data_IF_698182167176
#
_entry.id   IF_698182167176
#
_cell.length_a   1.000
_cell.length_b   1.000
_cell.length_c   1.000
_cell.angle_alpha   90.00
_cell.angle_beta   90.00
_cell.angle_gamma   90.00
#
_symmetry.space_group_name_H-M   'P 1'
#
loop_
_entity.id
_entity.type
_entity.pdbx_description
1 polymer ?
#
# COMPACT_ATOMS: atom_id res chain seq x y z
N UNK A 1 27.61 -3.56 -8.02
CA UNK A 1 27.21 -1.79 -8.57
C UNK A 1 28.24 -1.00 -7.48
N UNK A 2 28.91 0.33 -8.53
CA UNK A 2 29.54 0.64 -7.67
C UNK A 2 28.56 2.13 -7.23
N UNK A 3 28.81 2.11 -5.96
CA UNK A 3 28.31 3.60 -5.32
C UNK A 3 28.62 4.95 -5.81
N UNK A 4 27.64 5.46 -6.68
CA UNK A 4 27.66 7.10 -6.87
C UNK A 4 27.85 7.85 -5.84
N UNK A 5 29.20 8.31 -5.71
CA UNK A 5 29.69 8.81 -4.51
C UNK A 5 29.18 10.60 -4.85
N UNK A 6 28.11 11.26 -4.43
CA UNK A 6 27.63 12.44 -4.59
C UNK A 6 28.25 13.75 -3.67
N UNK A 7 28.59 14.90 -4.54
CA UNK A 7 29.08 15.84 -3.41
C UNK A 7 27.76 16.35 -2.40
N UNK A 8 27.92 16.96 -1.37
CA UNK A 8 26.90 16.86 -0.08
C UNK A 8 26.10 18.31 -0.85
N UNK A 9 26.68 19.24 -1.53
CA UNK A 9 25.89 19.91 -2.26
C UNK A 9 24.73 19.55 -3.86
N UNK A 10 24.70 17.78 -4.17
CA UNK A 10 23.93 17.59 -4.84
C UNK A 10 22.98 16.66 -3.70
N UNK A 11 23.41 16.77 -2.69
CA UNK A 11 22.26 15.84 -1.52
C UNK A 11 21.49 16.62 -1.28
N UNK A 12 21.56 17.79 -1.33
CA UNK A 12 20.71 18.88 -0.76
C UNK A 12 19.95 19.19 -1.44
N UNK A 13 19.94 18.94 -2.74
CA UNK A 13 18.74 19.33 -3.82
C UNK A 13 18.06 17.78 -4.22
N UNK A 14 18.31 16.71 -3.99
CA UNK A 14 17.18 15.45 -3.92
C UNK A 14 16.22 15.71 -3.32
N UNK A 15 15.29 15.20 -3.79
CA UNK A 15 13.98 15.09 -3.35
C UNK A 15 13.90 13.40 -3.44
N UNK A 16 12.85 13.18 -2.19
CA UNK A 16 12.85 11.88 -1.60
C UNK A 16 11.27 11.39 -2.01
N UNK A 17 11.18 10.73 -2.31
CA UNK A 17 9.17 9.82 -2.11
C UNK A 17 9.70 8.23 -1.00
N UNK A 18 8.67 8.68 -0.69
CA UNK A 18 8.21 7.44 0.03
C UNK A 18 6.97 6.60 -0.17
N UNK A 19 6.79 5.01 -0.44
CA UNK A 19 5.65 4.04 -0.83
C UNK A 19 6.23 3.04 0.46
N UNK A 20 5.05 2.39 0.36
CA UNK A 20 4.72 1.49 0.92
C UNK A 20 5.86 0.49 0.95
N UNK A 21 6.60 0.65 -0.01
CA UNK A 21 7.72 -0.50 -0.29
C UNK A 21 8.57 -0.13 -0.04
N UNK A 22 9.04 1.35 0.56
CA UNK A 22 10.61 1.69 -0.07
C UNK A 22 10.60 3.39 0.18
N UNK A 23 11.80 3.88 0.74
CA UNK A 23 12.19 5.39 0.25
C UNK A 23 13.26 5.41 -0.89
N UNK A 24 13.24 6.63 -2.00
CA UNK A 24 13.52 6.73 -3.02
C UNK A 24 13.67 8.04 -2.65
N UNK A 25 15.36 8.17 -4.00
CA UNK A 25 15.73 9.45 -4.27
C UNK A 25 15.13 9.66 -5.90
N UNK A 26 14.43 10.75 -5.83
CA UNK A 26 14.21 11.26 -7.41
C UNK A 26 15.02 11.79 -8.21
N UNK A 27 15.58 11.64 -9.09
CA UNK A 27 16.71 12.08 -10.28
C UNK A 27 15.41 12.46 -11.16
N UNK A 28 15.47 13.80 -11.55
CA UNK A 28 14.42 14.49 -12.32
C UNK A 28 15.51 14.61 -13.84
N UNK A 29 14.65 14.01 -14.84
CA UNK A 29 15.66 13.69 -16.06
C UNK A 29 15.11 15.00 -17.03
N UNK A 30 15.52 15.33 -18.42
CA UNK A 30 15.45 16.53 -18.79
C UNK A 30 13.62 16.16 -19.13
N UNK A 31 13.15 16.87 -19.62
CA UNK A 31 11.30 16.29 -19.80
C UNK A 31 10.44 16.06 -18.53
N UNK A 32 9.46 14.33 -18.47
CA UNK A 32 8.95 14.58 -17.85
C UNK A 32 9.25 12.97 -17.36
N UNK A 33 10.23 13.09 -17.66
CA UNK A 33 10.62 11.65 -16.93
C UNK A 33 11.93 11.53 -15.75
N UNK A 34 11.81 10.93 -14.97
CA UNK A 34 12.25 10.51 -13.92
C UNK A 34 13.17 9.06 -13.46
N UNK A 35 13.50 9.18 -13.13
CA UNK A 35 14.63 7.59 -12.24
C UNK A 35 14.68 8.29 -10.84
N UNK A 36 13.61 6.50 -9.84
CA UNK A 36 14.16 6.46 -8.73
C UNK A 36 15.81 5.82 -8.58
N UNK A 37 16.13 6.28 -7.61
CA UNK A 37 17.35 5.51 -7.17
C UNK A 37 17.17 4.84 -5.47
N UNK A 38 17.51 3.67 -5.30
CA UNK A 38 17.62 3.03 -3.91
C UNK A 38 17.66 4.01 -2.76
N UNK A 39 17.13 4.34 -1.53
CA UNK A 39 17.64 5.13 -0.53
C UNK A 39 19.08 4.39 0.55
N UNK A 40 20.02 5.31 -0.05
CA UNK A 40 21.17 4.76 0.52
C UNK A 40 21.58 4.01 2.04
N UNK A 41 19.99 4.10 2.67
CA UNK A 41 19.97 3.73 4.49
C UNK A 41 19.50 2.38 4.25
N UNK A 42 18.89 2.00 3.01
CA UNK A 42 18.25 0.67 2.89
C UNK A 42 18.90 -0.28 2.11
N UNK A 43 19.43 -1.06 2.76
CA UNK A 43 20.58 -2.42 2.68
C UNK A 43 19.60 -3.36 1.10
N UNK A 44 18.59 -3.39 1.81
CA UNK A 44 17.88 -4.61 0.82
C UNK A 44 16.62 -3.96 0.20
N UNK A 45 16.91 -2.76 -0.87
CA UNK A 45 16.07 -1.95 -1.58
C UNK A 45 14.98 -2.79 -2.33
N UNK A 46 13.77 -2.04 -2.29
CA UNK A 46 12.72 -3.02 -3.06
C UNK A 46 12.49 -2.10 -4.71
N UNK A 47 12.08 -3.66 -5.49
CA UNK A 47 12.29 -3.25 -6.93
C UNK A 47 10.94 -2.47 -7.43
N UNK A 48 10.15 -2.49 -6.65
CA UNK A 48 8.93 -2.80 -6.57
C UNK A 48 8.27 -1.17 -7.56
N UNK A 49 9.63 -0.08 -6.70
CA UNK A 49 9.66 1.48 -7.15
C UNK A 49 9.62 1.67 -8.65
N UNK A 50 10.48 0.56 -9.34
CA UNK A 50 11.16 0.80 -10.41
C UNK A 50 9.77 0.86 -11.25
N UNK A 51 8.99 0.19 -11.12
CA UNK A 51 7.83 -0.12 -11.46
C UNK A 51 7.02 1.57 -11.53
N UNK A 52 6.80 2.22 -10.80
CA UNK A 52 6.40 4.04 -11.07
C UNK A 52 6.64 4.53 -12.00
N UNK A 53 8.16 4.24 -12.18
CA UNK A 53 8.85 4.89 -13.25
C UNK A 53 8.53 5.04 -14.73
N UNK A 54 7.76 3.48 -14.99
CA UNK A 54 7.07 3.56 -16.69
C UNK A 54 5.14 3.62 -16.19
N UNK A 55 5.04 3.59 -15.16
CA UNK A 55 3.01 3.70 -14.52
C UNK A 55 3.18 5.11 -14.92
N UNK A 56 4.09 5.94 -15.06
CA UNK A 56 3.46 7.48 -14.62
C UNK A 56 3.23 7.74 -16.20
N UNK A 57 3.54 7.49 -16.89
CA UNK A 57 3.85 7.87 -18.36
C UNK A 57 2.69 6.84 -19.10
N UNK A 58 2.57 5.51 -18.77
CA UNK A 58 2.00 4.43 -19.53
C UNK A 58 0.48 4.73 -19.82
N UNK A 59 -0.24 3.84 -20.47
CA UNK A 59 -0.93 4.06 -21.34
C UNK A 59 -2.45 4.11 -20.14
N UNK A 60 -2.18 2.82 -19.37
CA UNK A 60 -2.78 2.48 -18.12
C UNK A 60 -3.46 3.38 -17.18
N UNK A 61 -2.50 4.58 -17.04
CA UNK A 61 -2.86 5.73 -16.32
C UNK A 61 -4.06 6.79 -17.07
N UNK A 62 -5.29 6.36 -15.93
CA UNK A 62 -6.14 7.40 -16.25
C UNK A 62 -5.23 8.97 -16.58
N UNK A 63 -5.78 10.03 -17.52
CA UNK A 63 -4.47 10.98 -17.45
C UNK A 63 -5.86 12.44 -17.29
N UNK A 64 -7.19 11.81 -17.35
CA UNK A 64 -8.70 12.42 -17.39
C UNK A 64 -9.82 11.99 -16.98
N UNK A 65 -10.32 12.62 -16.16
CA UNK A 65 -11.93 12.72 -15.40
C UNK A 65 -12.20 11.86 -16.74
N UNK A 66 -12.81 10.51 -16.52
CA UNK A 66 -13.93 9.96 -17.81
C UNK A 66 -15.14 9.26 -17.72
N UNK A 67 -16.12 9.47 -18.14
CA UNK A 67 -17.61 8.86 -17.44
C UNK A 67 -18.28 7.57 -18.40
N UNK A 68 -18.54 6.50 -18.13
CA UNK A 68 -19.49 6.30 -19.12
C UNK A 68 -20.17 6.56 -19.98
N UNK A 69 -20.82 6.22 -21.43
CA UNK A 69 -21.13 6.47 -22.17
C UNK A 69 -22.64 5.99 -22.11
N UNK A 70 -23.05 4.97 -21.47
CA UNK A 70 -24.32 4.62 -21.37
C UNK A 70 -24.92 5.46 -20.08
N UNK A 71 -24.23 5.95 -19.13
CA UNK A 71 -24.26 6.54 -17.94
C UNK A 71 -25.00 8.15 -18.63
N UNK A 72 -23.95 9.00 -19.37
CA UNK A 72 -24.42 10.28 -19.85
C UNK A 72 -24.84 10.46 -20.57
N UNK A 73 -25.70 9.19 -21.22
CA UNK A 73 -26.94 8.78 -22.27
C UNK A 73 -28.42 9.05 -21.57
N UNK A 74 -28.61 8.70 -20.14
CA UNK A 74 -29.62 7.63 -19.65
C UNK A 74 -29.50 8.63 -18.53
N UNK A 75 -28.46 9.01 -17.89
CA UNK A 75 -28.35 9.48 -16.43
C UNK A 75 -29.16 8.39 -15.41
N UNK A 76 -28.91 7.33 -15.57
CA UNK A 76 -29.31 5.88 -15.37
C UNK A 76 -28.52 4.80 -15.77
N UNK A 77 -27.83 4.16 -14.54
CA UNK A 77 -27.32 2.50 -14.79
C UNK A 77 -29.01 1.43 -15.15
N UNK A 78 -28.49 1.61 -16.63
CA UNK A 78 -29.41 0.39 -17.21
C UNK A 78 -29.04 -0.63 -17.07
N UNK A 79 -30.00 -2.12 -16.48
CA UNK A 79 -29.28 -3.33 -15.84
C UNK A 79 -28.84 -3.80 -17.14
N UNK A 80 -29.16 -3.48 -18.41
CA UNK A 80 -28.45 -3.74 -19.99
C UNK A 80 -27.51 -3.40 -20.05
N UNK A 81 -26.89 -2.30 -19.83
CA UNK A 81 -25.52 -1.70 -19.93
C UNK A 81 -24.90 -2.09 -18.58
N UNK A 82 -25.12 -3.05 -18.04
CA UNK A 82 -24.26 -3.19 -16.60
C UNK A 82 -22.90 -4.40 -17.37
N UNK A 83 -22.68 -4.65 -18.64
CA UNK A 83 -21.43 -5.80 -18.89
C UNK A 83 -20.55 -4.64 -18.40
N UNK A 84 -19.76 -4.85 -17.44
CA UNK A 84 -18.35 -4.35 -17.47
C UNK A 84 -17.34 -4.80 -18.29
N UNK A 85 -16.66 -3.45 -18.98
CA UNK A 85 -15.94 -3.60 -19.96
C UNK A 85 -16.40 -3.18 -21.52
N UNK A 86 -18.21 -3.46 -21.59
CA UNK A 86 -18.49 -3.29 -22.67
C UNK A 86 -19.01 -1.33 -22.94
N UNK A 87 -18.65 -0.98 -21.96
CA UNK A 87 -19.30 0.66 -21.91
C UNK A 87 -18.35 1.30 -22.25
N UNK A 88 -18.29 2.16 -23.30
CA UNK A 88 -17.11 3.00 -23.51
C UNK A 88 -16.70 4.24 -22.05
N UNK A 89 -15.72 4.68 -21.81
CA UNK A 89 -15.53 6.28 -21.26
C UNK A 89 -15.39 6.86 -21.99
N UNK A 90 -16.07 8.28 -21.55
CA UNK A 90 -16.08 9.33 -22.18
C UNK A 90 -15.00 10.59 -21.41
N UNK A 91 -14.02 10.72 -21.74
CA UNK A 91 -13.23 11.80 -21.53
C UNK A 91 -13.80 13.09 -21.21
N UNK A 92 -14.12 13.82 -20.27
CA UNK A 92 -14.94 14.93 -19.90
C UNK A 92 -14.05 16.21 -19.11
N UNK A 93 -13.96 17.46 -18.84
CA UNK A 93 -13.27 18.35 -18.04
C UNK A 93 -13.82 17.93 -16.66
N UNK A 94 -12.66 18.53 -16.02
CA UNK A 94 -12.72 18.51 -14.71
C UNK A 94 -14.07 19.34 -14.18
N UNK A 95 -14.49 20.69 -14.90
CA UNK A 95 -15.65 21.38 -14.37
C UNK A 95 -17.02 20.29 -15.18
N UNK A 96 -16.90 19.79 -16.05
CA UNK A 96 -17.86 18.72 -16.03
C UNK A 96 -17.91 17.56 -14.83
N UNK A 97 -16.97 16.66 -15.17
CA UNK A 97 -16.85 15.92 -13.96
C UNK A 97 -17.20 16.48 -12.75
N UNK A 98 -17.05 17.60 -11.85
CA UNK A 98 -17.54 17.92 -10.56
C UNK A 98 -18.65 18.51 -10.73
N UNK A 99 -19.68 18.95 -11.67
CA UNK A 99 -20.80 19.55 -11.99
C UNK A 99 -21.74 18.06 -11.52
N UNK A 100 -20.91 16.62 -12.48
CA UNK A 100 -22.20 15.90 -12.80
C UNK A 100 -21.88 14.85 -11.61
N UNK A 101 -20.97 14.70 -10.74
CA UNK A 101 -20.58 14.19 -9.37
C UNK A 101 -21.41 14.70 -8.68
N UNK A 102 -20.99 16.54 -8.11
CA UNK A 102 -21.78 17.08 -7.26
C UNK A 102 -23.56 17.24 -6.97
N UNK A 103 -23.83 17.43 -8.43
CA UNK A 103 -25.35 17.00 -9.13
C UNK A 103 -25.98 15.70 -8.39
N UNK A 104 -25.04 14.52 -8.66
CA UNK A 104 -25.43 12.98 -8.52
C UNK A 104 -25.89 13.07 -6.69
N UNK A 105 -24.65 13.19 -5.90
CA UNK A 105 -24.80 12.94 -5.23
C UNK A 105 -25.95 13.82 -4.33
N UNK A 106 -26.01 15.05 -4.48
CA UNK A 106 -27.18 16.13 -3.86
C UNK A 106 -28.26 15.18 -4.48
N UNK A 107 -28.64 14.77 -5.61
CA UNK A 107 -29.49 13.94 -5.93
C UNK A 107 -30.07 13.00 -4.75
N UNK A 108 -28.94 12.16 -4.59
CA UNK A 108 -28.35 11.08 -3.39
C UNK A 108 -28.90 10.96 -1.52
N UNK A 109 -28.27 12.24 -1.66
CA UNK A 109 -28.88 12.93 -0.63
C UNK A 109 -29.99 13.42 0.01
N UNK A 110 -31.21 13.98 -1.06
CA UNK A 110 -31.87 14.77 -1.18
C UNK A 110 -33.11 13.35 -1.29
N UNK A 111 -32.87 12.09 -2.15
CA UNK A 111 -33.79 11.21 -1.92
C UNK A 111 -33.76 10.15 -0.70
N UNK A 112 -32.67 9.69 -0.19
CA UNK A 112 -32.16 8.61 0.63
C UNK A 112 -31.14 9.03 1.67
N UNK A 113 -31.17 10.30 2.21
CA UNK A 113 -30.10 10.50 2.81
C UNK A 113 -28.49 10.44 2.87
N UNK A 114 -28.08 10.86 3.62
CA UNK A 114 -26.45 10.31 4.07
C UNK A 114 -26.13 8.71 3.99
N UNK A 115 -27.15 7.81 4.41
CA UNK A 115 -27.04 6.86 4.93
C UNK A 115 -27.57 5.99 3.50
N UNK A 116 -27.42 6.64 2.46
CA UNK A 116 -27.72 6.57 1.08
C UNK A 116 -26.61 6.34 0.34
N UNK A 117 -25.31 6.99 0.61
CA UNK A 117 -23.89 7.15 0.69
C UNK A 117 -23.11 5.86 1.13
N UNK A 118 -22.70 4.63 0.87
CA UNK A 118 -21.80 3.82 1.03
C UNK A 118 -20.67 4.08 0.11
N UNK A 119 -19.68 4.47 1.09
CA UNK A 119 -17.96 4.83 0.88
C UNK A 119 -16.68 4.28 1.64
N UNK A 120 -15.90 5.03 1.70
CA UNK A 120 -14.42 4.59 2.07
C UNK A 120 -13.57 4.46 1.11
N UNK A 121 -12.38 4.20 1.74
CA UNK A 121 -11.32 3.80 1.08
C UNK A 121 -10.48 2.67 1.93
N UNK A 122 -9.82 1.61 1.59
CA UNK A 122 -9.41 0.73 1.78
C UNK A 122 -7.87 0.63 1.48
N UNK A 123 -7.10 1.45 1.24
CA UNK A 123 -5.91 1.98 1.15
C UNK A 123 -5.01 2.33 1.96
N UNK A 124 -3.84 1.56 2.35
CA UNK A 124 -2.92 2.10 3.04
C UNK A 124 -2.52 3.35 3.37
N UNK A 125 -2.27 3.61 4.84
CA UNK A 125 -1.74 4.62 5.37
C UNK A 125 -0.10 5.31 4.05
N UNK A 126 -0.55 5.55 3.58
CA UNK A 126 1.04 6.36 2.74
C UNK A 126 1.70 6.98 3.46
N UNK A 127 2.85 7.55 3.28
CA UNK A 127 3.51 8.46 3.93
C UNK A 127 3.37 9.99 4.07
N UNK A 128 2.91 10.50 4.76
CA UNK A 128 2.36 11.92 4.39
C UNK A 128 0.99 12.19 4.56
N UNK A 129 0.47 13.40 4.57
CA UNK A 129 -1.19 13.82 4.90
C UNK A 129 -1.24 13.61 3.35
N UNK A 130 -1.09 14.10 2.32
CA UNK A 130 -1.63 14.73 1.15
C UNK A 130 -1.77 12.68 0.22
N UNK A 131 -1.16 12.08 0.81
CA UNK A 131 -0.93 10.46 0.34
C UNK A 131 -1.71 9.76 1.34
N UNK A 132 -2.55 10.03 2.24
CA UNK A 132 -3.21 9.18 2.55
C UNK A 132 -5.00 9.35 2.50
N UNK A 133 -5.18 8.16 1.60
CA UNK A 133 -6.42 8.48 0.52
C UNK A 133 -7.76 8.13 1.24
N UNK A 134 -7.46 7.13 2.54
CA UNK A 134 -8.89 7.61 3.25
C UNK A 134 -8.87 8.67 4.29
N UNK A 135 -7.92 9.56 4.69
CA UNK A 135 -8.48 10.70 5.85
C UNK A 135 -8.96 11.63 4.97
N UNK A 136 -8.35 11.87 3.23
CA UNK A 136 -8.78 12.63 2.33
C UNK A 136 -11.07 12.39 1.76
N UNK A 137 -10.68 11.40 1.87
CA UNK A 137 -12.20 10.87 1.66
C UNK A 137 -13.04 10.95 2.99
N UNK A 138 -12.69 10.44 3.41
CA UNK A 138 -13.37 10.90 4.89
C UNK A 138 -13.98 11.97 4.99
N UNK A 139 -12.35 13.15 5.42
CA UNK A 139 -13.15 14.44 5.30
C UNK A 139 -14.18 14.49 4.38
N UNK A 140 -14.02 14.70 2.96
CA UNK A 140 -14.64 15.09 2.45
C UNK A 140 -16.38 14.58 2.87
N UNK A 141 -16.39 13.06 2.90
CA UNK A 141 -17.60 12.31 2.95
C UNK A 141 -18.32 13.02 4.53
N UNK A 142 -17.32 13.52 5.49
CA UNK A 142 -18.24 13.97 6.87
C UNK A 142 -18.45 15.23 6.43
N UNK A 143 -17.94 16.39 5.57
CA UNK A 143 -18.14 17.97 5.40
C UNK A 143 -19.39 17.79 4.94
N UNK A 144 -20.03 16.86 3.89
CA UNK A 144 -20.77 16.33 3.63
C UNK A 144 -22.58 16.12 4.13
N UNK A 145 -21.99 15.50 5.07
CA UNK A 145 -22.70 14.90 6.08
C UNK A 145 -22.46 13.68 6.82
N UNK A 146 -21.64 13.03 6.35
CA UNK A 146 -21.75 11.79 6.84
C UNK A 146 -22.31 10.88 5.50
N UNK A 147 -21.41 9.20 6.22
CA UNK A 147 -21.99 8.29 4.94
C UNK A 147 -21.96 6.99 5.60
N UNK A 148 -22.36 6.02 5.45
CA UNK A 148 -22.49 4.59 5.27
C UNK A 148 -20.75 4.12 4.80
N UNK A 149 -20.61 3.48 6.03
CA UNK A 149 -19.08 3.26 5.78
C UNK A 149 -18.98 1.15 6.53
N UNK A 150 -17.86 0.54 6.00
CA UNK A 150 -17.41 -0.92 6.60
C UNK A 150 -17.21 -0.78 7.84
N UNK A 151 -17.19 -1.62 8.71
CA UNK A 151 -16.49 -1.71 9.77
C UNK A 151 -15.43 -2.67 9.80
N UNK A 152 -14.44 -2.82 10.49
CA UNK A 152 -13.22 -3.66 10.38
C UNK A 152 -12.39 -3.48 9.13
N UNK A 153 -11.41 -4.36 9.08
CA UNK A 153 -10.68 -4.82 8.35
C UNK A 153 -11.19 -5.74 6.81
N UNK A 154 -11.17 -6.38 5.71
CA UNK A 154 -11.01 -7.34 5.24
C UNK A 154 -9.62 -8.14 5.62
N UNK A 155 -8.37 -8.06 5.77
CA UNK A 155 -6.89 -9.10 6.10
C UNK A 155 -7.32 -9.76 7.49
N UNK A 156 -7.80 -9.21 8.38
CA UNK A 156 -7.57 -9.48 9.90
C UNK A 156 -9.24 -9.16 11.02
N UNK A 157 -10.10 -8.88 10.04
CA UNK A 157 -11.54 -8.94 10.83
C UNK A 157 -11.42 -9.91 12.30
N UNK A 158 -11.67 -11.13 11.85
CA UNK A 158 -11.54 -12.26 12.95
C UNK A 158 -10.65 -11.83 13.99
N UNK A 159 -9.51 -11.56 13.52
CA UNK A 159 -8.19 -11.50 14.54
C UNK A 159 -8.51 -10.42 15.42
N UNK A 160 -9.06 -8.72 14.86
CA UNK A 160 -9.54 -7.65 15.27
C UNK A 160 -10.52 -8.12 16.68
N UNK A 161 -11.56 -9.23 16.20
CA UNK A 161 -12.52 -9.35 17.29
C UNK A 161 -12.15 -10.89 18.40
N UNK A 162 -11.79 -11.44 17.91
CA UNK A 162 -11.23 -12.64 18.70
C UNK A 162 -9.73 -12.27 19.97
N UNK A 163 -8.76 -11.73 18.75
CA UNK A 163 -7.60 -11.87 19.61
C UNK A 163 -7.54 -10.97 21.10
N UNK A 164 -8.63 -9.44 21.13
CA UNK A 164 -8.72 -9.12 22.89
C UNK A 164 -9.50 -10.09 23.48
N UNK A 165 -9.92 -10.57 23.24
CA UNK A 165 -10.26 -12.24 24.19
C UNK A 165 -9.45 -12.76 25.05
N UNK A 166 -8.73 -13.33 23.93
CA UNK A 166 -7.28 -14.49 24.34
C UNK A 166 -6.20 -13.43 25.03
N UNK A 167 -5.55 -12.75 24.59
CA UNK A 167 -4.17 -12.08 24.60
C UNK A 167 -4.14 -10.22 24.64
N UNK A 168 -5.53 -9.63 24.86
CA UNK A 168 -5.72 -8.36 25.21
C UNK A 168 -6.18 -7.46 24.06
N UNK A 169 -5.14 -6.48 23.62
CA UNK A 169 -5.50 -5.26 22.95
C UNK A 169 -4.64 -6.41 21.82
N UNK A 170 -5.42 -6.18 20.54
CA UNK A 170 -4.49 -6.48 19.23
C UNK A 170 -3.98 -5.89 18.34
N UNK A 171 -4.24 -4.29 18.51
CA UNK A 171 -3.10 -3.67 18.18
C UNK A 171 -1.94 -3.69 18.81
N UNK A 172 -1.53 -3.61 20.29
CA UNK A 172 -0.29 -4.28 20.26
C UNK A 172 -0.08 -5.56 19.96
N UNK A 173 -0.63 -6.58 20.23
CA UNK A 173 -0.15 -7.85 19.35
C UNK A 173 0.86 -7.64 18.10
N UNK A 174 0.04 -6.55 17.36
CA UNK A 174 0.32 -6.48 16.07
C UNK A 174 1.25 -5.41 15.93
N UNK A 175 1.56 -4.46 16.78
CA UNK A 175 2.98 -3.53 16.75
C UNK A 175 3.53 -3.71 17.70
N UNK A 176 3.70 -4.32 18.82
CA UNK A 176 4.13 -4.38 19.95
C UNK A 176 4.98 -5.75 19.98
N UNK A 177 5.71 -6.29 18.94
CA UNK A 177 5.79 -7.83 18.75
C UNK A 177 7.63 -7.70 18.95
N UNK A 178 8.09 -8.86 19.13
CA UNK A 178 9.30 -9.14 19.45
C UNK A 178 10.44 -8.26 18.37
N UNK A 179 11.53 -7.87 19.04
CA UNK A 179 11.83 -6.94 17.88
C UNK A 179 13.12 -8.37 17.79
N UNK A 180 13.53 -7.75 16.67
CA UNK A 180 14.72 -8.96 15.75
C UNK A 180 16.08 -9.17 16.40
N UNK A 181 16.33 -8.11 17.06
CA UNK A 181 17.62 -7.37 17.90
C UNK A 181 17.18 -8.49 19.16
N UNK A 182 16.25 -9.10 20.08
CA UNK A 182 16.24 -9.67 20.93
C UNK A 182 15.67 -11.09 20.41
N UNK A 183 15.19 -11.49 18.74
CA UNK A 183 14.95 -12.84 18.31
C UNK A 183 16.81 -13.40 18.59
N UNK A 184 17.87 -12.37 18.26
CA UNK A 184 18.93 -12.71 17.52
C UNK A 184 19.75 -13.10 19.29
N UNK A 185 19.42 -12.29 20.16
CA UNK A 185 20.04 -12.58 21.49
C UNK A 185 19.42 -13.64 22.16
N UNK A 186 18.60 -13.89 22.21
CA UNK A 186 17.68 -15.21 23.05
C UNK A 186 16.79 -16.24 22.48
N UNK A 187 16.94 -16.27 20.71
CA UNK A 187 16.10 -17.45 20.07
C UNK A 187 17.09 -18.46 19.95
N UNK A 188 17.28 -19.90 19.92
CA UNK A 188 17.99 -20.66 19.84
C UNK A 188 17.20 -21.65 18.67
N UNK A 189 15.59 -21.52 18.36
CA UNK A 189 15.05 -22.46 17.46
C UNK A 189 13.73 -20.89 16.81
N UNK A 190 13.66 -20.92 15.61
CA UNK A 190 13.02 -20.33 15.72
C UNK A 190 11.62 -21.26 14.18
N UNK A 191 10.64 -21.51 14.26
CA UNK A 191 9.77 -22.11 13.81
C UNK A 191 8.59 -20.72 13.15
N UNK A 192 8.39 -21.22 11.80
CA UNK A 192 7.74 -20.25 10.62
C UNK A 192 6.36 -20.86 10.43
N UNK A 193 5.39 -20.65 11.00
CA UNK A 193 4.01 -21.26 10.52
C UNK A 193 3.37 -20.25 9.54
N UNK A 194 3.50 -20.86 8.21
CA UNK A 194 3.12 -20.03 7.21
C UNK A 194 4.66 -19.72 6.45
N UNK A 195 5.63 -19.51 6.84
CA UNK A 195 6.99 -18.98 6.24
C UNK A 195 6.93 -17.59 6.61
N UNK A 196 7.87 -16.98 6.25
CA UNK A 196 8.93 -15.24 6.37
C UNK A 196 9.10 -14.79 5.28
N UNK A 197 8.55 -14.86 4.06
CA UNK A 197 9.05 -14.86 3.01
C UNK A 197 9.32 -13.65 2.31
N UNK A 198 10.74 -12.97 1.75
CA UNK A 198 11.45 -11.96 1.88
C UNK A 198 10.46 -11.04 1.28
N UNK A 199 9.78 -11.30 0.14
CA UNK A 199 8.92 -10.35 -0.91
C UNK A 199 7.53 -9.85 0.18
N UNK A 200 7.08 -10.54 1.24
CA UNK A 200 6.16 -9.67 1.95
C UNK A 200 6.96 -8.59 3.37
N UNK A 201 7.86 -8.91 3.19
CA UNK A 201 8.76 -7.89 4.12
C UNK A 201 9.20 -7.02 3.79
N UNK A 202 8.63 -6.77 2.50
CA UNK A 202 8.97 -5.23 1.71
C UNK A 202 7.77 -4.34 1.61
N UNK A 203 6.85 -4.77 2.14
CA UNK A 203 6.03 -3.61 1.83
C UNK A 203 5.37 -3.68 3.27
N UNK A 204 5.29 -2.31 4.03
CA UNK A 204 4.55 -2.04 5.18
C UNK A 204 3.62 -1.24 4.88
N UNK A 205 2.16 -1.11 5.73
CA UNK A 205 1.12 0.16 5.54
C UNK A 205 2.02 1.69 6.29
N UNK A 206 2.13 2.96 5.71
CA UNK A 206 2.94 3.82 6.67
C UNK A 206 4.20 3.77 5.72
N UNK A 207 4.90 2.90 4.64
CA UNK A 207 5.98 3.16 4.26
C UNK A 207 7.25 2.57 5.08
N UNK A 208 8.16 2.39 4.27
CA UNK A 208 9.39 1.26 4.33
C UNK A 208 10.50 2.39 4.42
N UNK A 209 11.35 2.84 5.71
CA UNK A 209 12.82 3.27 5.59
C UNK A 209 13.50 2.34 5.05
N UNK A 210 13.89 1.23 5.61
CA UNK A 210 14.91 0.39 5.51
C UNK A 210 14.45 -0.94 5.39
N UNK A 211 15.13 -1.89 4.58
CA UNK A 211 14.52 -3.45 4.27
C UNK A 211 15.46 -4.15 5.39
N UNK A 212 14.69 -4.89 6.66
CA UNK A 212 16.22 -5.29 7.27
C UNK A 212 15.83 -7.01 7.56
N UNK A 213 15.01 -7.58 7.28
CA UNK A 213 14.69 -8.63 7.05
C UNK A 213 15.71 -9.88 7.00
N UNK A 214 16.22 -9.67 5.93
CA UNK A 214 16.85 -10.60 5.30
C UNK A 214 18.25 -10.65 6.29
N UNK A 215 18.59 -9.48 6.17
CA UNK A 215 20.09 -8.60 7.10
C UNK A 215 19.80 -9.70 8.54
N UNK A 216 18.67 -9.48 9.36
CA UNK A 216 18.40 -10.39 10.45
C UNK A 216 18.12 -11.69 10.44
N UNK A 217 17.58 -12.29 9.15
CA UNK A 217 18.03 -13.95 9.00
C UNK A 217 19.25 -14.34 8.54
N UNK A 218 19.83 -13.84 8.12
CA UNK A 218 21.37 -13.81 7.45
C UNK A 218 22.28 -14.04 8.84
N UNK A 219 21.90 -13.02 9.87
CA UNK A 219 22.77 -13.16 11.70
C UNK A 219 22.38 -13.98 12.21
N UNK A 220 20.98 -14.24 12.50
CA UNK A 220 20.63 -15.21 13.00
C UNK A 220 20.68 -16.53 12.82
N UNK A 221 20.70 -16.93 11.34
CA UNK A 221 21.88 -18.24 10.78
C UNK A 221 23.24 -18.51 11.53
N UNK A 222 23.87 -17.39 10.89
CA UNK A 222 25.10 -17.69 11.32
C UNK A 222 25.39 -17.38 13.12
N UNK A 223 24.51 -17.37 13.36
CA UNK A 223 24.52 -17.31 15.21
C UNK A 223 24.40 -19.13 15.43
N UNK A 224 23.63 -19.51 14.27
CA UNK A 224 23.24 -21.02 15.02
C UNK A 224 21.86 -21.18 15.27
N UNK A 225 21.12 -20.40 14.83
CA UNK A 225 19.31 -20.92 15.13
C UNK A 225 18.80 -21.47 14.27
N UNK A 226 18.25 -22.81 14.63
CA UNK A 226 17.42 -23.52 13.83
C UNK A 226 16.42 -22.82 12.92
N UNK A 227 15.87 -22.86 12.35
CA UNK A 227 14.97 -22.56 11.70
C UNK A 227 13.69 -24.30 11.67
N UNK A 228 13.01 -23.37 11.51
CA UNK A 228 11.30 -24.76 10.81
C UNK A 228 10.46 -23.82 9.96
N UNK A 229 10.06 -24.57 8.96
CA UNK A 229 9.34 -23.79 8.00
C UNK A 229 8.49 -24.25 7.82
N UNK A 230 7.25 -24.48 8.43
CA UNK A 230 5.91 -25.27 8.24
C UNK A 230 4.82 -24.31 7.10
N UNK A 231 5.31 -24.88 5.84
CA UNK A 231 4.97 -23.80 4.86
C UNK A 231 4.31 -25.14 3.52
N UNK A 232 3.30 -24.83 2.69
CA UNK A 232 3.76 -25.31 1.49
C UNK A 232 4.85 -25.25 0.42
N UNK A 233 5.40 -24.11 0.54
CA UNK A 233 6.29 -23.65 0.03
C UNK A 233 8.04 -23.71 0.45
N UNK A 234 8.98 -24.22 0.06
CA UNK A 234 10.01 -24.23 1.04
C UNK A 234 10.80 -22.90 0.55
N UNK A 235 10.47 -21.95 -0.68
CA UNK A 235 11.10 -20.67 -0.34
C UNK A 235 10.54 -20.07 -0.07
N UNK A 236 8.92 -20.43 0.81
CA UNK A 236 8.56 -18.95 2.06
C UNK A 236 9.56 -18.72 3.43
N UNK A 237 10.98 -19.56 3.29
CA UNK A 237 11.68 -19.28 4.39
C UNK A 237 13.13 -19.32 3.57
N UNK A 238 13.93 -17.97 2.76
CA UNK A 238 14.95 -18.02 2.20
C UNK A 238 16.06 -18.04 2.98
N UNK A 239 16.46 -19.76 3.82
CA UNK A 239 17.81 -19.12 4.65
C UNK A 239 18.49 -20.22 4.09
N UNK A 240 19.89 -19.71 3.86
CA UNK A 240 20.85 -21.12 3.03
C UNK A 240 21.24 -22.07 4.12
N UNK A 241 21.12 -21.76 5.51
CA UNK A 241 21.61 -23.19 6.48
C UNK A 241 20.71 -23.10 7.55
N UNK A 242 20.49 -24.32 8.12
CA UNK A 242 20.08 -24.89 9.26
C UNK A 242 18.51 -24.58 9.11
N UNK A 243 17.73 -24.72 8.28
CA UNK A 243 16.59 -24.94 7.92
C UNK A 243 16.03 -26.45 7.67
N UNK A 244 14.89 -26.99 8.15
CA UNK A 244 13.83 -28.09 7.84
C UNK A 244 12.64 -27.63 7.59
N UNK A 245 12.27 -28.08 6.74
CA UNK A 245 11.10 -27.70 6.02
C UNK A 245 10.00 -29.21 5.87
#
# INVERSE_FOLDING_TARGET
MAAETYEISEIEKMKFTAAHWGTYKVRQKVGKNFKLLPFEQDKDPSDIGRGIESAIGGDTRIQKPAIRKGWLKSKKIQKKDMKRGDDEFVEVSWEDAFDLVSKEIKRVISAHGNEGIYAGSYGWASAGRFHHAQSHLRRFLNLIGGYTYSKNTYSYAAAEVIIPHVLGNFYNFLFDTTSWESILDHTSLFVAFGGIPLKNGQINQGGVGSHNQRDYLKKASAKGVKFINVSPLKSDLEIARNMEW
#
